data_IF_484722662818
#
_entry.id   IF_484722662818
#
_cell.length_a   1.000
_cell.length_b   1.000
_cell.length_c   1.000
_cell.angle_alpha   90.00
_cell.angle_beta   90.00
_cell.angle_gamma   90.00
#
_symmetry.space_group_name_H-M   'P 1'
#
loop_
_entity.id
_entity.type
_entity.pdbx_description
1 polymer ?
#
# COMPACT_ATOMS: atom_id res chain seq x y z
N UNK A 1 13.57 -50.40 -28.94
CA UNK A 1 14.07 -49.03 -28.09
C UNK A 1 13.19 -48.14 -28.95
N UNK A 2 11.86 -48.00 -28.53
CA UNK A 2 11.39 -46.98 -29.75
C UNK A 2 9.84 -46.43 -29.00
N UNK A 3 8.84 -47.26 -28.96
CA UNK A 3 7.93 -46.81 -28.68
C UNK A 3 7.50 -45.42 -27.45
N UNK A 4 8.57 -45.89 -26.59
CA UNK A 4 8.05 -45.04 -25.16
C UNK A 4 8.42 -43.54 -25.34
N UNK A 5 9.74 -43.68 -26.17
CA UNK A 5 10.39 -42.20 -26.84
C UNK A 5 9.16 -41.43 -27.61
N UNK A 6 8.48 -41.89 -28.62
CA UNK A 6 7.98 -41.65 -29.47
C UNK A 6 6.51 -41.04 -28.44
N UNK A 7 5.87 -42.11 -27.47
CA UNK A 7 5.19 -41.58 -26.77
C UNK A 7 5.41 -40.41 -25.62
N UNK A 8 6.19 -40.20 -24.87
CA UNK A 8 6.78 -38.89 -24.07
C UNK A 8 7.06 -37.89 -25.07
N UNK A 9 6.96 -37.57 -26.70
CA UNK A 9 7.44 -36.88 -27.52
C UNK A 9 6.13 -36.27 -28.08
N UNK A 10 5.05 -37.10 -27.82
CA UNK A 10 3.89 -36.96 -28.71
C UNK A 10 2.92 -36.63 -27.36
N UNK A 11 3.18 -36.48 -25.71
CA UNK A 11 2.70 -36.41 -24.82
C UNK A 11 3.64 -34.37 -24.24
N UNK A 12 4.73 -34.40 -25.01
CA UNK A 12 5.44 -33.16 -24.43
C UNK A 12 4.60 -32.07 -25.51
N UNK A 13 4.17 -32.50 -27.04
CA UNK A 13 3.70 -31.94 -28.11
C UNK A 13 2.45 -31.08 -27.92
N UNK A 14 1.68 -31.82 -26.58
CA UNK A 14 0.69 -31.44 -26.29
C UNK A 14 0.42 -30.46 -24.98
N UNK A 15 1.74 -30.67 -24.83
CA UNK A 15 1.67 -29.56 -23.37
C UNK A 15 1.84 -27.75 -24.37
N UNK A 16 0.63 -27.11 -24.59
CA UNK A 16 0.52 -26.02 -24.92
C UNK A 16 0.87 -25.07 -23.78
N UNK A 17 2.57 -24.75 -23.85
CA UNK A 17 2.81 -23.22 -22.85
C UNK A 17 1.69 -22.24 -23.49
N UNK A 18 0.99 -21.92 -22.16
CA UNK A 18 0.33 -20.57 -22.39
C UNK A 18 1.29 -19.84 -23.48
N UNK A 19 0.59 -19.45 -24.72
CA UNK A 19 1.26 -18.14 -25.44
C UNK A 19 1.15 -17.10 -24.73
N UNK A 20 2.25 -16.82 -24.17
CA UNK A 20 2.49 -14.71 -23.85
C UNK A 20 1.13 -14.35 -24.51
N UNK A 21 0.42 -13.75 -24.22
CA UNK A 21 -0.66 -13.02 -25.01
C UNK A 21 0.25 -11.31 -24.77
N UNK A 22 0.37 -10.98 -26.01
CA UNK A 22 1.09 -9.49 -26.01
C UNK A 22 -0.30 -8.36 -25.20
N UNK A 23 0.12 -8.54 -24.03
CA UNK A 23 -1.09 -7.65 -23.07
C UNK A 23 -1.54 -6.00 -23.57
N UNK A 24 -2.08 -5.96 -24.06
CA UNK A 24 -2.42 -4.29 -24.33
C UNK A 24 -2.38 -3.59 -22.80
N UNK A 25 -1.41 -2.97 -22.60
CA UNK A 25 -1.81 -2.44 -20.99
C UNK A 25 -2.35 -1.20 -21.42
N UNK A 26 -3.01 -0.97 -21.86
CA UNK A 26 -4.13 0.47 -22.18
C UNK A 26 -4.91 0.14 -20.52
N UNK A 27 -5.97 -1.32 -20.50
CA UNK A 27 -6.93 -1.51 -19.31
C UNK A 27 -6.43 -1.20 -18.22
N UNK A 28 -5.01 -1.52 -18.33
CA UNK A 28 -3.99 -1.51 -16.88
C UNK A 28 -3.64 0.07 -16.35
N UNK A 29 -3.15 0.90 -17.27
CA UNK A 29 -3.09 2.37 -17.59
C UNK A 29 -4.13 2.45 -16.95
N UNK A 30 -5.62 2.51 -17.09
CA UNK A 30 -6.99 2.61 -16.91
C UNK A 30 -6.98 2.75 -15.65
N UNK A 31 -7.16 1.17 -15.17
CA UNK A 31 -7.63 0.99 -13.73
C UNK A 31 -5.85 1.60 -13.13
N UNK A 32 -5.10 1.51 -13.06
CA UNK A 32 -4.12 2.81 -12.60
C UNK A 32 -4.32 3.79 -12.17
N UNK A 33 -4.92 4.71 -13.19
CA UNK A 33 -5.40 6.46 -13.34
C UNK A 33 -6.23 6.18 -12.04
N UNK A 34 -7.48 5.28 -12.31
CA UNK A 34 -8.92 4.85 -11.63
C UNK A 34 -8.50 5.23 -9.98
N UNK A 35 -7.64 4.14 -9.85
CA UNK A 35 -7.26 3.50 -8.66
C UNK A 35 -6.59 5.01 -7.68
N UNK A 36 -5.58 5.84 -8.68
CA UNK A 36 -5.09 6.99 -7.83
C UNK A 36 -6.08 7.95 -7.56
N UNK A 37 -7.21 8.56 -8.34
CA UNK A 37 -8.18 8.62 -8.58
C UNK A 37 -8.81 8.95 -6.96
N UNK A 38 -9.30 7.81 -6.87
CA UNK A 38 -9.93 6.69 -6.08
C UNK A 38 -9.68 7.09 -4.90
N UNK A 39 -8.30 6.80 -4.42
CA UNK A 39 -7.40 7.20 -3.73
C UNK A 39 -7.65 8.42 -2.76
N UNK A 40 -7.63 8.87 -3.84
CA UNK A 40 -7.61 11.00 -3.27
C UNK A 40 -9.01 11.49 -2.63
N UNK A 41 -10.37 10.79 -3.46
CA UNK A 41 -11.51 11.21 -3.47
C UNK A 41 -11.83 10.90 -1.94
N UNK A 42 -12.78 11.65 -1.27
CA UNK A 42 -13.24 11.73 0.08
C UNK A 42 -14.52 10.16 0.37
N UNK A 43 -13.91 9.46 0.88
CA UNK A 43 -14.54 8.17 1.08
C UNK A 43 -15.63 8.33 2.00
N UNK A 44 -17.25 8.02 2.13
CA UNK A 44 -17.60 8.16 3.29
C UNK A 44 -17.89 6.64 3.69
N UNK A 45 -17.05 5.57 3.66
CA UNK A 45 -16.89 4.06 3.41
C UNK A 45 -16.37 4.83 5.63
N UNK A 46 -17.02 3.54 5.90
CA UNK A 46 -16.67 2.77 7.65
C UNK A 46 -15.48 2.87 7.42
N UNK A 47 -14.39 3.75 8.41
CA UNK A 47 -12.74 2.42 8.67
C UNK A 47 -13.18 1.93 9.75
N UNK A 48 -12.63 1.00 10.03
CA UNK A 48 -12.59 0.16 11.33
C UNK A 48 -11.37 0.85 12.20
N UNK A 49 -12.42 0.99 13.54
CA UNK A 49 -11.60 1.70 13.99
C UNK A 49 -10.12 1.00 14.95
N UNK A 50 -10.19 -0.09 14.28
CA UNK A 50 -8.29 -0.84 14.38
C UNK A 50 -7.72 0.18 13.29
N UNK A 51 -7.90 -0.12 11.99
CA UNK A 51 -7.18 0.56 11.16
C UNK A 51 -6.83 1.65 11.38
N UNK A 52 -7.65 2.12 11.48
CA UNK A 52 -7.15 4.30 12.52
C UNK A 52 -6.27 3.88 13.47
N UNK A 53 -7.15 3.70 14.71
CA UNK A 53 -6.32 4.06 15.73
C UNK A 53 -4.85 3.08 16.04
N UNK A 54 -4.94 1.81 15.40
CA UNK A 54 -4.16 0.83 15.94
C UNK A 54 -2.59 1.14 14.71
N UNK A 55 -2.98 1.86 13.48
CA UNK A 55 -1.85 2.55 12.74
C UNK A 55 -1.64 3.91 12.88
N UNK A 56 -2.09 4.55 11.99
CA UNK A 56 -2.51 6.25 11.81
C UNK A 56 -2.49 7.03 12.76
N UNK A 57 -3.42 6.65 13.86
CA UNK A 57 -3.41 7.89 14.70
C UNK A 57 -2.26 7.88 15.66
N UNK A 58 -1.59 6.31 16.23
CA UNK A 58 -0.29 6.39 16.98
C UNK A 58 0.79 7.69 16.01
N UNK A 59 1.16 7.25 14.81
CA UNK A 59 2.42 8.17 14.05
C UNK A 59 1.65 9.30 14.02
N UNK A 60 1.00 9.54 13.82
CA UNK A 60 0.08 11.15 13.86
C UNK A 60 0.26 12.36 14.66
N UNK A 61 -0.20 11.52 16.04
CA UNK A 61 -0.25 11.82 17.06
C UNK A 61 1.57 12.47 17.31
N UNK A 62 2.40 11.69 17.25
CA UNK A 62 4.08 11.75 17.16
C UNK A 62 4.46 12.85 16.79
N UNK A 63 4.25 12.71 15.45
CA UNK A 63 5.06 13.55 14.30
C UNK A 63 4.28 14.96 14.55
N UNK A 64 2.95 15.13 14.47
CA UNK A 64 1.99 16.06 14.03
C UNK A 64 1.59 17.21 15.66
N UNK A 65 1.98 16.46 16.58
CA UNK A 65 1.19 16.72 18.41
C UNK A 65 0.17 17.02 18.41
N UNK A 66 -0.77 16.25 17.66
CA UNK A 66 -2.13 16.34 17.40
C UNK A 66 -2.92 15.88 18.82
N UNK A 67 -3.92 16.16 19.59
CA UNK A 67 -4.78 15.21 20.41
C UNK A 67 -4.65 13.85 20.13
N UNK A 68 -4.72 13.09 20.51
CA UNK A 68 -4.61 11.57 20.22
C UNK A 68 -4.82 10.57 21.29
N UNK A 69 -5.32 9.37 21.18
CA UNK A 69 -5.60 8.77 22.27
C UNK A 69 -4.51 7.58 22.28
N UNK A 70 -3.49 7.42 22.35
CA UNK A 70 -2.11 6.31 22.30
C UNK A 70 -3.10 4.79 22.58
N UNK A 71 -3.37 3.71 21.88
CA UNK A 71 -3.82 2.58 22.53
C UNK A 71 -2.65 2.16 23.22
N UNK A 72 -3.12 1.45 24.18
CA UNK A 72 -2.58 0.65 25.23
C UNK A 72 -1.12 -0.42 24.65
N UNK A 73 -1.41 -0.57 23.34
CA UNK A 73 -0.99 -1.64 23.36
C UNK A 73 1.18 -1.22 22.71
N UNK A 74 0.88 0.17 22.19
CA UNK A 74 2.23 1.15 22.03
C UNK A 74 2.53 1.81 23.22
N UNK A 75 1.84 1.31 24.35
CA UNK A 75 2.18 2.40 25.74
C UNK A 75 3.88 1.55 26.10
N UNK A 76 4.66 2.20 26.87
CA UNK A 76 5.98 1.24 27.34
C UNK A 76 5.37 0.64 28.51
N UNK A 77 4.55 1.02 29.19
CA UNK A 77 4.11 0.18 30.39
C UNK A 77 3.79 -1.72 30.29
N UNK A 78 3.19 -1.50 29.24
CA UNK A 78 3.07 -3.00 28.90
C UNK A 78 2.94 -3.26 27.30
N UNK A 79 3.73 -3.09 26.73
CA UNK A 79 4.55 -3.15 24.95
C UNK A 79 3.92 -4.59 24.32
N UNK A 80 3.23 -4.78 23.77
CA UNK A 80 2.94 -6.04 23.43
C UNK A 80 2.80 -5.82 21.70
N UNK A 81 2.44 -4.46 21.20
CA UNK A 81 3.08 -4.42 19.66
C UNK A 81 4.42 -3.69 19.32
N UNK A 82 5.11 -4.05 17.96
CA UNK A 82 6.64 -2.87 17.71
C UNK A 82 5.93 -1.94 16.88
N UNK A 83 5.97 -0.93 17.31
CA UNK A 83 5.76 0.43 16.62
C UNK A 83 6.42 0.89 15.07
N UNK A 84 7.67 -0.05 15.30
CA UNK A 84 8.61 -0.10 14.23
C UNK A 84 8.18 -0.34 12.65
N UNK A 85 7.07 -1.15 12.24
CA UNK A 85 6.89 -1.32 11.10
C UNK A 85 5.73 -0.33 10.54
N UNK A 86 4.93 0.37 11.66
CA UNK A 86 4.65 1.34 11.56
C UNK A 86 4.74 2.43 10.78
N UNK A 87 6.12 3.11 11.68
CA UNK A 87 6.94 4.06 11.50
C UNK A 87 7.53 4.33 10.15
N UNK A 88 7.92 2.59 9.68
CA UNK A 88 8.91 2.85 8.73
C UNK A 88 8.08 2.39 7.00
N UNK A 89 6.43 2.37 7.43
CA UNK A 89 5.64 2.22 6.17
C UNK A 89 5.16 3.48 6.52
N UNK A 90 4.44 4.57 7.46
CA UNK A 90 3.70 5.86 7.30
C UNK A 90 4.75 6.84 8.29
N UNK A 91 5.63 6.65 9.09
CA UNK A 91 6.81 7.78 9.38
C UNK A 91 7.40 8.39 8.71
N UNK A 92 8.02 7.63 7.83
CA UNK A 92 8.70 8.30 6.91
C UNK A 92 8.15 9.44 5.53
N UNK A 93 7.11 8.99 5.04
CA UNK A 93 6.58 9.68 4.06
C UNK A 93 5.66 11.00 4.95
N UNK A 94 5.13 10.88 6.13
CA UNK A 94 4.55 12.00 6.97
C UNK A 94 5.52 13.03 7.45
N UNK A 95 6.73 12.14 8.32
CA UNK A 95 7.43 13.15 8.40
C UNK A 95 8.61 13.87 7.60
N UNK A 96 8.41 13.54 6.35
CA UNK A 96 8.74 14.63 4.58
C UNK A 96 7.97 15.49 4.44
N UNK A 97 6.55 14.35 4.50
CA UNK A 97 5.40 16.06 4.24
C UNK A 97 5.35 16.89 4.81
N UNK A 98 5.73 16.32 6.55
CA UNK A 98 5.65 17.70 7.74
C UNK A 98 6.75 18.77 7.35
N UNK A 99 8.13 18.57 6.89
CA UNK A 99 9.42 19.31 6.64
C UNK A 99 8.84 20.13 5.74
N UNK A 100 8.66 19.70 4.80
CA UNK A 100 8.02 20.27 3.39
C UNK A 100 6.97 21.21 3.59
N UNK A 101 5.68 20.83 4.02
CA UNK A 101 5.09 21.64 5.03
C UNK A 101 5.41 23.06 5.34
N UNK A 102 6.56 22.96 6.28
CA UNK A 102 6.78 24.00 7.87
C UNK A 102 7.69 24.61 6.28
N UNK A 103 9.09 23.91 5.53
CA UNK A 103 9.16 24.31 4.82
C UNK A 103 8.72 25.92 3.25
N UNK A 104 7.22 25.60 3.41
CA UNK A 104 6.89 26.44 2.62
C UNK A 104 5.70 26.88 3.52
N UNK A 105 5.69 26.91 4.51
CA UNK A 105 4.80 28.03 5.77
C UNK A 105 3.30 27.16 5.20
N UNK A 106 3.00 26.26 4.94
CA UNK A 106 1.39 25.69 4.76
C UNK A 106 1.26 24.83 6.27
N UNK A 107 -0.10 25.20 6.64
CA UNK A 107 -0.56 24.44 7.36
C UNK A 107 -1.27 23.23 6.85
N UNK A 108 -0.77 21.95 7.13
CA UNK A 108 -1.47 20.48 6.36
C UNK A 108 -1.94 19.79 7.52
N UNK A 109 -2.48 20.18 8.90
CA UNK A 109 -3.26 19.42 10.29
C UNK A 109 -4.55 19.50 9.56
N UNK A 110 -5.02 18.26 8.95
CA UNK A 110 -5.82 18.34 8.42
C UNK A 110 -6.72 16.68 8.67
N UNK A 111 -7.98 16.29 8.91
CA UNK A 111 -8.61 15.18 9.10
C UNK A 111 -8.30 14.06 7.21
N UNK A 112 -8.51 14.65 6.58
CA UNK A 112 -8.11 14.58 5.19
C UNK A 112 -6.74 14.28 5.09
N UNK A 113 -5.79 15.01 5.01
CA UNK A 113 -4.51 14.84 4.81
C UNK A 113 -4.07 13.48 5.92
N UNK A 114 -4.50 13.51 6.96
CA UNK A 114 -4.05 12.43 8.01
C UNK A 114 -5.01 10.92 7.40
N UNK A 115 -5.71 11.10 6.42
CA UNK A 115 -6.60 9.23 5.94
C UNK A 115 -6.15 9.34 4.52
N UNK A 116 -5.74 10.60 3.74
CA UNK A 116 -4.94 10.67 2.36
C UNK A 116 -3.44 9.87 2.41
N UNK A 117 -2.93 10.43 3.25
CA UNK A 117 -1.44 10.34 2.80
C UNK A 117 -1.45 9.05 2.74
N UNK A 118 -1.63 7.97 3.88
CA UNK A 118 -1.56 6.86 4.36
C UNK A 118 -1.91 5.48 3.10
N UNK A 119 -3.05 6.58 2.88
CA UNK A 119 -3.72 5.65 1.48
C UNK A 119 -2.88 5.82 0.00
N UNK A 120 -2.15 6.59 0.05
CA UNK A 120 -1.27 7.10 -1.44
C UNK A 120 0.29 6.18 -0.81
N UNK A 121 0.63 6.08 0.27
CA UNK A 121 2.02 5.05 0.40
C UNK A 121 1.31 3.91 -0.01
N UNK A 122 0.21 3.34 0.79
CA UNK A 122 -0.42 2.24 0.10
C UNK A 122 -0.80 1.86 -1.47
N UNK A 123 -1.31 2.94 -1.85
CA UNK A 123 -1.31 2.96 -3.08
C UNK A 123 -0.03 3.15 -4.19
N UNK A 124 0.95 3.49 -4.00
CA UNK A 124 2.02 3.56 -4.47
C UNK A 124 2.97 2.22 -4.16
N UNK A 125 2.55 1.21 -2.98
CA UNK A 125 3.05 0.22 -2.61
C UNK A 125 2.79 -0.98 -3.96
N UNK A 126 1.17 -0.54 -3.99
CA UNK A 126 0.42 -1.60 -4.34
C UNK A 126 1.17 -2.43 -6.25
N UNK A 127 1.67 -0.72 -6.81
CA UNK A 127 2.01 -1.19 -7.69
C UNK A 127 3.48 -1.75 -7.76
N UNK A 128 4.15 -2.03 -6.48
CA UNK A 128 5.27 -3.21 -6.80
C UNK A 128 4.61 -4.47 -6.75
N UNK A 129 3.77 -4.71 -6.18
CA UNK A 129 3.20 -6.19 -6.63
C UNK A 129 2.58 -6.19 -7.78
N UNK A 130 2.04 -5.35 -8.92
CA UNK A 130 1.69 -5.28 -9.91
C UNK A 130 3.05 -4.99 -10.89
N UNK A 131 4.57 -4.92 -10.70
CA UNK A 131 5.65 -4.78 -11.16
C UNK A 131 5.75 -6.65 -10.94
N UNK A 132 5.92 -6.77 -10.20
CA UNK A 132 5.58 -8.59 -9.72
C UNK A 132 5.60 -9.60 -10.28
N UNK A 133 4.06 -9.04 -10.36
CA UNK A 133 3.41 -9.72 -11.66
C UNK A 133 3.55 -9.96 -12.88
N UNK A 134 3.75 -8.47 -13.50
CA UNK A 134 3.47 -8.51 -14.80
C UNK A 134 5.29 -9.16 -15.11
N UNK A 135 6.34 -9.13 -14.27
CA UNK A 135 7.95 -9.23 -14.56
C UNK A 135 8.06 -11.28 -13.56
#
# INVERSE_FOLDING_TARGET
>A
MDDSYEIHRHLLSRVRYPRFVRSDLSIYWLAAFLRFVLTLLPQSGYIHPDEFFQSTEVVIGDIFNVENSRPWEFKVSYPVRSICPIYLVLGLPLYVLKTLAEFFDIDIRSPYVFLVVPRLVFCVLSFVTDFSMYR
#
